data_IF_610074301382
#
_entry.id   IF_610074301382
#
_cell.length_a   1.000
_cell.length_b   1.000
_cell.length_c   1.000
_cell.angle_alpha   90.00
_cell.angle_beta   90.00
_cell.angle_gamma   90.00
#
_symmetry.space_group_name_H-M   'P 1'
#
loop_
_entity.id
_entity.type
_entity.pdbx_description
1 polymer ?
#
# COMPACT_ATOMS: atom_id res chain seq x y z
N UNK A 1 -10.28 -5.71 11.76
CA UNK A 1 -9.83 -4.33 11.60
C UNK A 1 -8.41 -4.24 11.51
N UNK A 2 -7.67 -3.17 11.05
CA UNK A 2 -6.37 -3.56 11.13
C UNK A 2 -5.56 -3.46 12.28
N UNK A 3 -5.85 -2.77 13.18
CA UNK A 3 -5.12 -2.85 14.64
C UNK A 3 -5.71 -4.31 15.03
N UNK A 4 -6.56 -4.91 15.18
CA UNK A 4 -7.18 -6.22 15.83
C UNK A 4 -6.64 -7.20 14.92
N UNK A 5 -6.29 -7.33 13.44
CA UNK A 5 -5.60 -8.19 13.22
C UNK A 5 -4.48 -7.96 12.70
N UNK A 6 -3.79 -7.25 13.26
CA UNK A 6 -2.16 -7.11 13.99
C UNK A 6 -1.92 -7.93 15.27
N UNK A 7 -2.70 -7.58 15.84
CA UNK A 7 -2.35 -8.39 17.36
C UNK A 7 -2.99 -9.66 17.01
N UNK A 8 -4.02 -10.05 16.37
CA UNK A 8 -4.03 -11.39 16.08
C UNK A 8 -3.22 -12.30 15.31
N UNK A 9 -2.10 -11.79 14.49
CA UNK A 9 -1.25 -12.08 13.62
C UNK A 9 0.33 -12.42 13.90
N UNK A 10 0.35 -11.17 14.47
CA UNK A 10 1.79 -10.60 15.55
C UNK A 10 1.89 -10.83 16.47
N UNK A 11 1.03 -10.96 17.59
CA UNK A 11 0.64 -10.56 18.88
C UNK A 11 1.11 -8.92 18.69
N UNK A 12 0.70 -8.20 18.17
CA UNK A 12 1.01 -6.92 18.50
C UNK A 12 2.23 -6.33 18.23
N UNK A 13 3.57 -7.61 18.00
CA UNK A 13 4.86 -7.05 17.49
C UNK A 13 5.20 -7.09 16.21
N UNK A 14 5.26 -5.97 15.52
CA UNK A 14 5.47 -5.25 14.28
C UNK A 14 6.41 -4.64 14.41
N UNK A 15 7.41 -3.99 12.98
CA UNK A 15 7.95 -2.90 12.43
C UNK A 15 6.93 -1.90 12.41
N UNK A 16 7.20 -0.79 13.26
CA UNK A 16 6.57 0.81 13.12
C UNK A 16 6.49 1.07 11.72
N UNK A 17 4.95 0.85 10.67
CA UNK A 17 5.31 1.84 9.50
C UNK A 17 4.43 3.08 9.42
N UNK A 18 5.00 4.06 8.70
CA UNK A 18 4.85 5.81 8.70
C UNK A 18 2.88 5.32 8.06
N UNK A 19 1.73 6.07 8.66
CA UNK A 19 0.54 6.36 8.25
C UNK A 19 0.84 7.55 7.38
N UNK A 20 0.82 7.36 5.95
CA UNK A 20 0.80 8.81 5.17
C UNK A 20 -0.89 9.26 5.30
N UNK A 21 -0.82 10.54 4.77
CA UNK A 21 -2.20 11.12 4.46
C UNK A 21 -2.30 10.42 2.98
N UNK A 22 -3.47 10.94 2.58
CA UNK A 22 -4.23 10.78 1.26
C UNK A 22 -3.18 11.82 0.20
N UNK A 23 -3.48 13.14 0.95
CA UNK A 23 -2.94 14.79 0.86
C UNK A 23 -1.27 13.99 -0.09
N UNK A 24 -0.68 13.76 1.10
CA UNK A 24 0.80 13.39 0.86
C UNK A 24 0.89 11.88 -0.74
N UNK A 25 -0.22 11.52 -0.41
CA UNK A 25 -0.04 10.34 -1.53
C UNK A 25 -0.07 10.80 -3.06
N UNK A 26 -1.84 11.74 -3.17
CA UNK A 26 -1.97 12.55 -4.09
C UNK A 26 -0.95 13.47 -4.41
N UNK A 27 -0.33 14.12 -3.66
CA UNK A 27 0.70 15.05 -4.06
C UNK A 27 1.85 14.70 -5.19
N UNK A 28 2.40 13.11 -4.37
CA UNK A 28 3.18 12.46 -4.68
C UNK A 28 2.97 11.98 -6.09
N UNK A 29 2.38 11.42 -6.42
CA UNK A 29 1.81 11.18 -7.80
C UNK A 29 0.66 11.64 -8.77
N UNK A 30 0.95 12.96 -8.70
CA UNK A 30 -0.16 14.27 -9.39
C UNK A 30 -1.20 13.56 -9.42
N UNK A 31 -1.82 13.73 -8.23
CA UNK A 31 -3.12 12.86 -8.28
C UNK A 31 -3.82 11.94 -8.89
N UNK A 32 -2.65 10.87 -9.07
CA UNK A 32 -2.63 9.27 -9.32
C UNK A 32 -2.69 9.66 -10.69
N UNK A 33 -2.06 10.59 -11.43
CA UNK A 33 -2.07 10.45 -12.67
C UNK A 33 -1.43 9.00 -13.65
N UNK A 34 -2.18 8.92 -15.06
CA UNK A 34 -2.06 7.78 -15.41
C UNK A 34 -0.15 7.52 -16.06
N UNK A 35 -0.02 8.90 -15.92
CA UNK A 35 1.75 8.39 -16.78
C UNK A 35 2.82 8.48 -15.27
N UNK A 36 2.10 7.83 -14.08
CA UNK A 36 2.68 7.31 -12.95
C UNK A 36 2.42 5.87 -13.08
N UNK A 37 1.84 5.26 -13.62
CA UNK A 37 1.29 3.69 -13.64
C UNK A 37 3.00 3.31 -13.99
N UNK A 38 3.52 2.37 -13.14
CA UNK A 38 4.39 1.53 -13.37
C UNK A 38 4.30 0.35 -14.06
N UNK A 39 3.27 -0.02 -13.90
CA UNK A 39 2.74 -1.28 -14.95
C UNK A 39 1.57 -1.42 -15.02
N UNK A 40 0.54 -1.16 -16.35
CA UNK A 40 -1.07 -1.63 -16.67
C UNK A 40 -0.73 -3.00 -16.91
N UNK A 41 -2.30 -3.38 -16.61
CA UNK A 41 -2.67 -4.44 -16.82
C UNK A 41 -2.12 -5.92 -15.80
N UNK A 42 -1.31 -5.93 -14.75
CA UNK A 42 -0.32 -6.62 -14.01
C UNK A 42 -2.24 -7.51 -13.05
N UNK A 43 -3.21 -6.41 -12.27
CA UNK A 43 -4.13 -7.46 -11.72
C UNK A 43 -5.27 -6.37 -12.07
N UNK A 44 -6.47 -6.58 -12.28
CA UNK A 44 -7.79 -5.85 -12.27
C UNK A 44 -7.96 -5.28 -10.58
N UNK A 45 -7.51 -6.28 -9.67
CA UNK A 45 -7.75 -5.57 -8.37
C UNK A 45 -7.16 -4.68 -7.97
N UNK A 46 -5.98 -4.04 -8.48
CA UNK A 46 -5.21 -2.97 -7.88
C UNK A 46 -3.99 -2.34 -9.02
N UNK A 47 -3.62 -1.28 -8.94
CA UNK A 47 -2.68 -0.59 -10.37
C UNK A 47 -2.07 0.10 -8.48
N UNK A 48 -0.35 -0.09 -9.24
CA UNK A 48 0.72 0.66 -9.12
C UNK A 48 1.01 1.81 -9.49
N UNK A 49 1.57 2.81 -8.82
CA UNK A 49 1.71 4.20 -9.01
C UNK A 49 3.12 4.38 -8.19
N UNK A 50 4.13 5.04 -9.39
CA UNK A 50 5.42 5.65 -9.25
C UNK A 50 5.25 7.15 -8.25
N UNK A 51 5.79 7.16 -7.32
CA UNK A 51 5.42 8.86 -6.84
C UNK A 51 6.98 9.27 -6.30
N UNK A 52 6.93 10.44 -6.33
CA UNK A 52 8.04 11.04 -5.74
C UNK A 52 7.52 11.66 -4.26
N UNK A 53 8.49 11.94 -2.93
CA UNK A 53 8.04 11.89 -1.66
C UNK A 53 9.25 12.13 -1.24
N UNK A 54 10.15 13.21 -0.55
CA UNK A 54 10.31 14.01 -0.03
C UNK A 54 11.76 13.75 -0.66
N UNK A 55 12.31 14.06 -1.70
CA UNK A 55 12.70 13.49 -2.92
C UNK A 55 13.53 11.73 -3.45
N UNK A 56 12.30 11.28 -2.89
CA UNK A 56 12.69 9.73 -2.97
C UNK A 56 11.49 9.25 -4.12
N UNK A 57 12.00 8.17 -4.43
CA UNK A 57 10.74 7.38 -5.34
C UNK A 57 10.14 6.30 -4.49
N UNK A 58 9.04 6.05 -4.44
CA UNK A 58 7.93 5.35 -3.87
C UNK A 58 6.93 4.60 -4.58
N UNK A 59 6.64 3.54 -3.86
CA UNK A 59 5.71 2.55 -4.81
C UNK A 59 4.32 2.69 -3.93
N UNK A 60 3.41 3.22 -4.41
CA UNK A 60 2.01 3.17 -4.15
C UNK A 60 1.26 2.24 -4.29
N UNK A 61 0.60 1.08 -3.95
CA UNK A 61 -0.26 0.42 -4.40
C UNK A 61 -1.59 0.53 -4.25
N UNK A 62 -2.63 1.07 -4.96
CA UNK A 62 -3.85 1.17 -4.65
C UNK A 62 -5.03 0.04 -5.32
N UNK A 63 -5.75 -0.41 -3.92
CA UNK A 63 -7.18 -0.84 -4.76
C UNK A 63 -8.04 -0.61 -5.55
N UNK A 64 -8.63 -1.17 -6.32
CA UNK A 64 -9.66 -0.81 -6.91
C UNK A 64 -10.79 -1.46 -6.49
N UNK A 65 -11.71 -0.30 -6.26
CA UNK A 65 -13.40 -0.66 -5.59
C UNK A 65 -14.07 -1.41 -6.13
N UNK A 66 -14.20 -1.10 -7.77
CA UNK A 66 -14.81 -1.39 -9.13
C UNK A 66 -14.73 -2.80 -9.02
N UNK A 67 -13.83 -3.80 -8.91
CA UNK A 67 -13.44 -5.20 -9.07
C UNK A 67 -14.10 -6.10 -8.19
N UNK A 68 -14.23 -5.47 -6.95
CA UNK A 68 -15.11 -6.09 -5.94
C UNK A 68 -16.45 -5.70 -5.80
N UNK A 69 -16.88 -7.08 -5.85
CA UNK A 69 -18.73 -6.80 -5.53
C UNK A 69 -18.81 -6.47 -4.00
N UNK A 70 -18.18 -6.90 -3.06
CA UNK A 70 -18.01 -6.71 -1.66
C UNK A 70 -16.75 -5.80 -1.27
N UNK A 71 -17.19 -4.70 -1.53
CA UNK A 71 -16.08 -3.77 -0.21
C UNK A 71 -15.78 -3.92 0.92
N UNK A 72 -16.49 -4.53 2.00
CA UNK A 72 -15.51 -5.36 2.90
C UNK A 72 -14.50 -6.26 2.80
N UNK A 73 -14.61 -7.10 1.82
CA UNK A 73 -13.62 -7.94 1.53
C UNK A 73 -12.77 -7.97 0.71
N UNK A 74 -12.90 -6.41 0.39
CA UNK A 74 -11.78 -5.51 -0.63
C UNK A 74 -10.61 -5.24 0.11
N UNK A 75 -11.64 -4.35 1.24
CA UNK A 75 -10.92 -3.63 2.39
C UNK A 75 -10.00 -4.61 3.54
N UNK A 76 -10.72 -5.84 3.44
CA UNK A 76 -9.96 -7.32 4.52
C UNK A 76 -8.67 -7.40 3.53
N UNK A 77 -8.65 -7.58 2.39
CA UNK A 77 -7.38 -7.67 1.37
C UNK A 77 -6.49 -7.02 1.83
N UNK A 78 -7.04 -5.75 1.65
CA UNK A 78 -5.67 -4.82 1.49
C UNK A 78 -5.68 -4.18 2.95
N UNK A 79 -5.92 -4.60 4.12
CA UNK A 79 -5.68 -4.77 5.33
C UNK A 79 -4.65 -6.12 5.24
N UNK A 80 -4.89 -7.24 4.89
CA UNK A 80 -4.47 -8.36 5.41
C UNK A 80 -2.44 -8.08 4.16
N UNK A 81 -2.94 -7.50 3.04
CA UNK A 81 -1.51 -7.34 2.54
C UNK A 81 -1.19 -6.39 3.16
N UNK A 82 -1.05 -4.88 4.13
CA UNK A 82 -0.39 -4.67 4.96
C UNK A 82 0.21 -5.46 5.66
N UNK A 83 -0.69 -6.47 6.45
CA UNK A 83 0.30 -6.85 7.82
C UNK A 83 1.02 -8.16 6.97
N UNK A 84 1.17 -8.71 6.17
CA UNK A 84 1.97 -9.54 5.75
C UNK A 84 3.25 -8.63 5.29
N UNK A 85 2.96 -7.64 4.44
CA UNK A 85 3.75 -6.74 3.73
C UNK A 85 4.50 -6.44 4.59
N UNK A 86 4.51 -5.97 6.05
CA UNK A 86 5.02 -5.01 7.33
C UNK A 86 6.29 -6.57 7.87
N UNK A 87 5.08 -7.79 7.69
CA UNK A 87 6.03 -8.54 8.48
C UNK A 87 7.24 -9.41 7.16
N UNK A 88 7.17 -9.26 6.38
CA UNK A 88 7.77 -9.86 5.19
C UNK A 88 9.30 -8.56 5.27
N UNK A 89 8.73 -7.05 5.54
CA UNK A 89 9.93 -6.15 5.62
C UNK A 89 11.14 -6.04 5.48
N UNK A 90 11.48 -7.17 6.85
CA UNK A 90 12.74 -7.46 7.30
C UNK A 90 13.34 -8.16 6.48
N UNK A 91 12.74 -9.26 5.66
CA UNK A 91 13.81 -10.22 4.88
C UNK A 91 13.78 -9.46 3.39
N UNK A 92 15.37 -9.90 2.81
CA UNK A 92 15.98 -9.26 1.98
C UNK A 92 15.91 -9.60 0.99
N UNK A 93 14.31 -10.63 0.74
CA UNK A 93 14.43 -10.76 -0.87
C UNK A 93 12.99 -10.14 -1.16
N UNK A 94 12.60 -9.41 -0.02
CA UNK A 94 11.01 -9.39 -0.11
C UNK A 94 11.39 -7.33 -0.29
N UNK A 95 10.07 -7.18 -0.60
CA UNK A 95 10.23 -5.38 -0.95
C UNK A 95 9.72 -4.95 0.55
N UNK A 96 10.53 -3.62 1.04
CA UNK A 96 10.23 -3.13 1.98
C UNK A 96 8.92 -2.12 1.67
N UNK A 97 7.55 -2.72 2.97
CA UNK A 97 6.76 -1.57 3.19
C UNK A 97 7.31 -0.71 4.16
N UNK A 98 7.44 0.54 3.58
CA UNK A 98 7.52 1.47 4.11
C UNK A 98 6.12 2.25 5.22
N UNK A 99 4.96 2.23 4.98
CA UNK A 99 3.81 2.74 5.34
C UNK A 99 2.55 2.60 4.67
N UNK A 100 0.82 3.17 4.98
CA UNK A 100 0.20 2.77 4.29
C UNK A 100 -0.84 4.15 5.36
N UNK A 101 -1.64 4.01 3.70
CA UNK A 101 -2.75 5.23 3.83
C UNK A 101 -3.79 4.70 4.25
N UNK A 102 -4.62 5.03 5.47
CA UNK A 102 -6.03 4.66 5.46
C UNK A 102 -7.39 5.51 4.97
N UNK A 103 -7.13 6.81 4.75
CA UNK A 103 -7.82 7.86 4.53
C UNK A 103 -8.53 7.51 3.06
N UNK A 104 -8.30 6.51 2.35
CA UNK A 104 -8.74 6.36 0.94
C UNK A 104 -10.05 5.46 1.18
N UNK A 105 -10.82 5.18 0.32
CA UNK A 105 -12.19 4.07 0.76
C UNK A 105 -11.77 3.26 0.73
N UNK A 106 -10.43 2.60 0.05
CA UNK A 106 -9.55 1.17 0.33
C UNK A 106 -8.27 1.17 1.34
N UNK A 107 -7.22 1.11 1.63
CA UNK A 107 -6.11 1.10 2.51
C UNK A 107 -5.01 0.88 0.80
N UNK A 108 -4.27 2.14 0.80
CA UNK A 108 -3.09 2.37 0.12
C UNK A 108 -1.90 1.66 0.79
N UNK A 109 -0.87 0.88 0.35
CA UNK A 109 0.61 0.41 0.44
C UNK A 109 1.58 1.11 0.06
N UNK A 110 2.34 1.53 0.69
CA UNK A 110 3.53 2.49 0.38
C UNK A 110 5.32 1.68 0.90
N UNK A 111 5.23 1.11 -0.71
CA UNK A 111 6.58 0.46 -0.35
C UNK A 111 7.87 1.30 -1.57
N UNK A 112 8.99 0.86 -0.86
CA UNK A 112 10.28 1.43 -1.58
C UNK A 112 10.67 1.31 -3.10
N UNK A 113 11.32 2.16 -3.91
CA UNK A 113 11.12 1.25 -5.13
C UNK A 113 12.48 0.71 -5.26
N UNK A 114 11.88 -0.63 -5.90
CA UNK A 114 13.20 -1.80 -6.21
C UNK A 114 14.10 -1.34 -7.25
N UNK A 115 13.94 -0.56 -8.14
CA UNK A 115 15.24 -0.14 -8.79
C UNK A 115 16.58 0.66 -8.14
N UNK A 116 17.19 -0.26 -8.15
CA UNK A 116 18.60 0.22 -7.38
C UNK A 116 19.75 0.53 -8.45
#
# INVERSE_FOLDING_TARGET
MLLEDLIASCDGKSNPIRCYSAAELMRATNNFDPSCIIMEDVSPCYQMFRGILDDRTIIIKKYITQEYINKDEARSYAIRDIIISMQMSTHKYALKLLGCCLEFSLPALVHENAAK
#
